data_IF_500533505313
#
_entry.id   IF_500533505313
#
_cell.length_a   1.000
_cell.length_b   1.000
_cell.length_c   1.000
_cell.angle_alpha   90.00
_cell.angle_beta   90.00
_cell.angle_gamma   90.00
#
_symmetry.space_group_name_H-M   'P 1'
#
loop_
_entity.id
_entity.type
_entity.pdbx_description
1 polymer ?
#
# COMPACT_ATOMS: atom_id res chain seq x y z
N UNK A 1 -13.21 -27.94 4.01
CA UNK A 1 -11.59 -27.48 3.40
C UNK A 1 -11.28 -26.36 3.42
N UNK A 2 -9.99 -26.42 3.97
CA UNK A 2 -9.40 -25.09 4.66
C UNK A 2 -8.84 -24.61 3.34
N UNK A 3 -9.71 -23.30 3.00
CA UNK A 3 -8.94 -22.28 2.23
C UNK A 3 -7.74 -22.21 2.57
N UNK A 4 -6.67 -22.49 1.83
CA UNK A 4 -5.18 -21.93 1.82
C UNK A 4 -5.18 -20.24 1.67
N UNK A 5 -6.02 -19.50 1.99
CA UNK A 5 -6.65 -17.99 2.05
C UNK A 5 -6.68 -17.52 3.25
N UNK A 6 -7.26 -18.41 4.73
CA UNK A 6 -7.72 -17.97 5.75
C UNK A 6 -6.50 -17.81 6.73
N UNK A 7 -6.12 -16.90 7.73
CA UNK A 7 -5.53 -16.66 8.77
C UNK A 7 -5.98 -17.45 9.72
N UNK A 8 -5.71 -17.89 10.43
CA UNK A 8 -6.38 -19.39 11.09
C UNK A 8 -6.03 -18.17 13.18
N UNK A 9 -6.84 -18.09 13.66
CA UNK A 9 -6.74 -17.10 15.06
C UNK A 9 -7.91 -16.54 15.58
N UNK A 10 -8.23 -16.24 16.77
CA UNK A 10 -8.95 -15.19 17.40
C UNK A 10 -8.88 -13.44 16.62
N UNK A 11 -9.63 -13.09 16.16
CA UNK A 11 -9.44 -11.75 15.00
C UNK A 11 -10.16 -10.57 16.14
N UNK A 12 -9.68 -9.55 16.36
CA UNK A 12 -9.97 -8.36 16.64
C UNK A 12 -10.13 -7.27 16.20
N UNK A 13 -11.03 -6.26 15.89
CA UNK A 13 -11.22 -5.42 14.99
C UNK A 13 -10.16 -4.26 15.48
N UNK A 14 -9.75 -3.67 14.47
CA UNK A 14 -8.88 -2.01 14.87
C UNK A 14 -9.21 -1.49 13.85
N UNK A 15 -9.49 -0.23 14.54
CA UNK A 15 -9.61 1.35 13.36
C UNK A 15 -7.89 1.57 12.98
N UNK A 16 -8.21 1.83 11.04
CA UNK A 16 -6.96 2.61 11.06
C UNK A 16 -6.56 3.21 11.50
N UNK A 17 -7.23 4.08 12.24
CA UNK A 17 -5.69 5.22 12.56
C UNK A 17 -5.18 4.90 13.74
N UNK A 18 -5.59 3.45 14.56
CA UNK A 18 -4.52 3.44 15.71
C UNK A 18 -3.73 1.84 15.27
N UNK A 19 -3.93 1.79 13.41
CA UNK A 19 -3.12 0.36 13.17
C UNK A 19 -1.61 0.90 13.51
N UNK A 20 -0.92 1.69 13.36
CA UNK A 20 0.22 2.05 13.59
C UNK A 20 0.93 1.71 15.02
N UNK A 21 -0.10 2.01 15.73
CA UNK A 21 0.57 2.36 17.22
C UNK A 21 0.61 0.59 17.15
N UNK A 22 0.38 -0.26 16.69
CA UNK A 22 0.87 -1.71 17.04
C UNK A 22 2.24 -2.02 16.70
N UNK A 23 2.90 -1.70 15.93
CA UNK A 23 4.36 -1.22 16.16
C UNK A 23 4.90 -0.67 17.19
N UNK A 24 5.60 -1.75 18.04
CA UNK A 24 5.92 -1.15 19.24
C UNK A 24 7.33 -0.21 18.89
N UNK A 25 8.18 -0.76 18.11
CA UNK A 25 9.24 0.17 17.28
C UNK A 25 9.37 1.61 17.02
N UNK A 26 10.34 2.44 16.63
CA UNK A 26 10.07 3.36 15.44
C UNK A 26 9.56 3.59 14.51
N UNK A 27 10.12 2.00 13.77
CA UNK A 27 9.97 1.66 12.29
C UNK A 27 8.48 1.45 12.09
N UNK A 28 7.88 1.81 11.33
CA UNK A 28 6.91 1.40 11.18
C UNK A 28 6.34 0.26 10.07
N UNK A 29 6.68 -0.76 10.18
CA UNK A 29 6.25 -1.96 9.08
C UNK A 29 5.44 -2.84 9.73
N UNK A 30 3.90 -3.24 8.75
CA UNK A 30 2.88 -3.62 9.19
C UNK A 30 2.48 -4.57 7.61
N UNK A 31 2.59 -5.69 7.53
CA UNK A 31 1.97 -6.84 6.65
C UNK A 31 -0.01 -6.68 6.62
N UNK A 32 -0.19 -6.48 5.88
CA UNK A 32 -1.86 -6.65 5.54
C UNK A 32 -1.79 -7.76 4.51
N UNK A 33 -2.64 -8.49 5.55
CA UNK A 33 -3.17 -9.69 4.45
C UNK A 33 -4.65 -9.93 4.04
N UNK A 34 -4.87 -10.85 3.29
CA UNK A 34 -6.46 -11.17 2.88
C UNK A 34 -6.52 -12.07 1.28
N UNK A 35 -7.93 -12.61 1.09
CA UNK A 35 -7.57 -13.04 -0.02
C UNK A 35 -7.92 -12.27 -1.06
N UNK A 36 -7.75 -12.73 -2.70
CA UNK A 36 -8.36 -11.88 -3.97
C UNK A 36 -9.95 -11.44 -3.62
N UNK A 37 -9.96 -10.24 -3.90
CA UNK A 37 -10.79 -9.10 -4.33
C UNK A 37 -11.89 -8.94 -3.33
N UNK A 38 -10.52 -9.06 -1.40
CA UNK A 38 -11.23 -8.68 -0.43
C UNK A 38 -11.29 -7.39 0.05
N UNK A 39 -10.40 -6.59 -0.98
CA UNK A 39 -10.14 -4.89 -1.17
C UNK A 39 -8.73 -4.63 -0.33
N UNK A 40 -7.98 -5.48 -0.52
CA UNK A 40 -6.48 -4.79 -0.27
C UNK A 40 -6.11 -3.66 -0.91
N UNK A 41 -6.34 -3.60 -2.03
CA UNK A 41 -6.03 -2.41 -2.95
C UNK A 41 -7.01 -1.07 -3.04
N UNK A 42 -8.37 -1.62 -2.19
CA UNK A 42 -8.79 -0.48 -1.69
C UNK A 42 -8.65 0.30 -0.39
N UNK A 43 -8.24 -0.61 0.37
CA UNK A 43 -7.64 -0.06 1.24
C UNK A 43 -6.31 0.73 1.54
N UNK A 44 -5.29 0.09 0.72
CA UNK A 44 -4.16 1.31 0.37
C UNK A 44 -4.94 2.73 -0.14
N UNK A 45 -5.70 2.42 -1.04
CA UNK A 45 -6.28 4.01 -1.73
C UNK A 45 -6.84 4.87 -0.38
N UNK A 46 -7.70 3.90 0.35
CA UNK A 46 -8.34 4.55 1.46
C UNK A 46 -7.77 4.68 2.22
N UNK A 47 -6.44 4.67 3.04
CA UNK A 47 -5.86 5.11 4.05
C UNK A 47 -4.82 6.29 3.22
N UNK A 48 -4.74 5.95 2.28
CA UNK A 48 -4.21 6.93 1.60
C UNK A 48 -4.72 8.98 1.35
N UNK A 49 -6.01 8.59 1.01
CA UNK A 49 -6.99 9.14 0.94
C UNK A 49 -6.90 9.91 2.22
N UNK A 50 -7.81 9.29 3.23
CA UNK A 50 -7.50 9.66 4.61
C UNK A 50 -6.85 10.14 5.25
N UNK A 51 -5.43 9.98 4.94
CA UNK A 51 -4.19 10.64 5.18
C UNK A 51 -4.26 12.59 4.46
N UNK A 52 -4.63 12.14 3.28
CA UNK A 52 -4.55 13.65 2.71
C UNK A 52 -5.38 14.38 2.63
N UNK A 53 -6.87 13.91 3.59
CA UNK A 53 -7.84 15.14 4.10
C UNK A 53 -7.38 15.30 5.37
N UNK A 54 -6.50 14.99 5.97
CA UNK A 54 -5.78 15.46 6.70
C UNK A 54 -6.52 14.57 8.10
N UNK A 55 -7.43 13.39 8.34
CA UNK A 55 -7.62 12.50 9.11
C UNK A 55 -6.91 11.88 9.94
N UNK A 56 -5.90 11.20 9.49
CA UNK A 56 -5.57 9.91 10.04
C UNK A 56 -3.54 10.63 9.32
N UNK A 57 -2.68 10.31 10.42
CA UNK A 57 -1.17 9.94 10.48
C UNK A 57 -0.37 11.11 10.10
N UNK A 58 -1.04 12.47 10.85
CA UNK A 58 0.15 13.68 10.45
C UNK A 58 0.88 13.58 10.73
N UNK A 59 1.66 12.69 11.37
CA UNK A 59 3.33 12.45 11.35
C UNK A 59 3.95 12.35 9.86
N UNK A 60 3.87 12.03 8.95
CA UNK A 60 3.92 11.95 7.98
C UNK A 60 3.81 12.76 6.42
N UNK A 61 4.99 13.17 6.46
CA UNK A 61 4.96 14.29 5.03
C UNK A 61 4.66 13.52 4.29
N UNK A 62 4.61 12.22 3.57
CA UNK A 62 3.81 12.03 2.56
C UNK A 62 3.60 10.36 2.56
N UNK A 63 2.49 10.16 2.08
CA UNK A 63 2.00 8.61 2.03
C UNK A 63 2.24 8.45 0.44
N UNK A 64 2.75 7.17 0.00
CA UNK A 64 1.98 6.94 -1.43
C UNK A 64 2.38 5.37 -2.21
N UNK A 65 1.07 5.32 -2.31
CA UNK A 65 0.83 3.98 -3.19
C UNK A 65 1.58 3.45 -4.33
N UNK A 66 2.24 2.30 -4.12
CA UNK A 66 3.05 1.38 -4.92
C UNK A 66 2.48 0.25 -5.68
N UNK A 67 1.51 0.09 -6.65
CA UNK A 67 0.57 -0.74 -6.77
C UNK A 67 2.31 -1.79 -7.31
N UNK A 68 2.47 -2.92 -7.14
CA UNK A 68 4.23 -3.60 -7.10
C UNK A 68 4.08 -4.65 -8.28
N UNK A 69 2.79 -4.85 -8.94
CA UNK A 69 2.54 -5.15 -10.19
C UNK A 69 3.49 -3.83 -11.47
N UNK A 70 3.39 -2.94 -10.75
CA UNK A 70 4.49 -2.15 -11.86
C UNK A 70 5.45 -2.23 -12.51
N UNK A 71 6.38 -3.31 -11.42
CA UNK A 71 7.74 -3.90 -11.24
C UNK A 71 8.17 -4.50 -12.54
N UNK A 72 7.66 -4.24 -13.71
CA UNK A 72 8.14 -4.74 -14.87
C UNK A 72 9.37 -4.52 -15.86
N UNK A 73 9.69 -4.97 -16.47
CA UNK A 73 10.97 -4.89 -17.30
C UNK A 73 10.71 -3.91 -18.30
N UNK A 74 9.56 -3.26 -18.92
CA UNK A 74 8.72 -2.69 -19.67
C UNK A 74 8.95 -1.04 -19.18
N UNK A 75 8.32 -1.05 -17.57
CA UNK A 75 7.97 0.03 -16.75
C UNK A 75 9.18 0.71 -16.22
N UNK A 76 10.08 -0.58 -16.14
CA UNK A 76 11.66 -0.25 -14.97
C UNK A 76 12.63 -1.05 -16.69
N UNK A 77 12.95 -0.37 -16.89
CA UNK A 77 14.29 -1.22 -17.99
C UNK A 77 15.70 -1.73 -17.44
N UNK A 78 16.05 -2.71 -17.84
CA UNK A 78 17.83 -2.83 -17.78
C UNK A 78 18.44 -2.10 -17.22
N UNK A 79 19.63 -1.97 -16.53
CA UNK A 79 20.74 -1.12 -17.10
C UNK A 79 20.57 0.18 -16.13
N UNK A 80 19.66 0.57 -15.48
CA UNK A 80 19.09 1.38 -14.32
C UNK A 80 19.22 1.45 -13.13
N UNK A 81 20.18 1.77 -12.39
CA UNK A 81 19.51 1.80 -10.89
C UNK A 81 18.71 2.60 -10.58
N UNK A 82 17.15 1.95 -9.82
CA UNK A 82 16.06 2.52 -9.39
C UNK A 82 15.91 3.55 -7.91
N UNK A 83 15.73 4.48 -7.76
CA UNK A 83 15.73 4.71 -6.34
C UNK A 83 14.24 4.92 -5.63
N UNK A 84 14.08 5.08 -4.74
CA UNK A 84 12.41 5.22 -3.96
C UNK A 84 11.90 6.77 -4.82
N UNK A 85 12.70 7.82 -5.35
CA UNK A 85 11.68 8.60 -6.20
C UNK A 85 11.26 8.54 -7.49
N UNK A 86 12.19 7.19 -8.09
CA UNK A 86 11.63 6.93 -9.72
C UNK A 86 10.46 6.35 -9.52
N UNK A 87 9.92 5.38 -8.58
CA UNK A 87 8.62 5.07 -8.39
C UNK A 87 7.39 6.19 -8.48
N UNK A 88 8.06 7.19 -7.50
CA UNK A 88 7.13 8.60 -7.37
C UNK A 88 6.73 9.21 -8.81
N UNK A 89 8.28 8.90 -9.60
CA UNK A 89 7.94 9.88 -10.96
C UNK A 89 7.23 9.10 -11.66
N UNK A 90 7.66 7.33 -12.15
CA UNK A 90 7.03 6.54 -13.00
C UNK A 90 5.41 6.40 -13.11
N UNK A 91 5.27 5.94 -11.38
CA UNK A 91 3.79 5.55 -11.44
C UNK A 91 2.62 7.01 -11.44
N UNK A 92 3.15 8.24 -10.77
CA UNK A 92 2.14 9.26 -10.87
C UNK A 92 2.67 10.91 -11.76
N UNK A 93 4.08 10.52 -12.23
CA UNK A 93 4.35 12.31 -13.06
C UNK A 93 4.76 11.55 -14.58
N UNK A 94 3.75 10.93 -15.28
CA UNK A 94 3.92 10.37 -16.61
C UNK A 94 3.73 11.72 -17.77
N UNK A 95 4.35 12.88 -17.29
CA UNK A 95 3.74 13.98 -18.71
C UNK A 95 2.77 15.09 -17.78
N UNK A 96 3.60 16.14 -17.75
CA UNK A 96 4.94 16.55 -17.75
C UNK A 96 5.23 16.57 -17.15
N UNK A 97 7.15 16.44 -17.65
CA UNK A 97 8.17 16.10 -16.32
C UNK A 97 7.96 17.35 -15.40
N UNK A 98 8.06 16.76 -13.85
CA UNK A 98 7.89 17.50 -12.96
C UNK A 98 8.86 18.44 -13.29
N UNK A 99 8.68 19.57 -12.59
CA UNK A 99 9.87 20.58 -12.42
C UNK A 99 11.29 20.07 -11.93
N UNK A 100 12.61 20.79 -12.41
CA UNK A 100 13.49 20.46 -11.67
C UNK A 100 13.45 20.36 -9.94
N UNK A 101 12.90 21.64 -9.59
CA UNK A 101 12.73 22.34 -8.40
C UNK A 101 11.50 21.31 -7.49
N UNK A 102 10.28 20.90 -8.11
CA UNK A 102 9.34 19.93 -7.52
C UNK A 102 10.30 18.68 -7.72
N UNK A 103 11.05 18.35 -8.25
CA UNK A 103 11.72 16.88 -7.96
C UNK A 103 12.86 17.14 -7.06
N UNK A 104 13.67 17.80 -7.08
CA UNK A 104 14.23 18.67 -5.69
C UNK A 104 13.41 18.34 -4.17
N UNK A 105 12.44 18.70 -4.50
CA UNK A 105 11.37 18.86 -2.93
C UNK A 105 11.17 17.63 -2.70
N UNK A 106 10.22 16.67 -3.75
CA UNK A 106 10.53 15.37 -4.03
C UNK A 106 11.81 14.50 -2.83
N UNK A 107 12.90 14.69 -3.69
CA UNK A 107 14.03 14.33 -2.99
C UNK A 107 14.13 14.19 -1.64
N UNK A 108 14.05 16.01 -1.10
CA UNK A 108 14.23 16.20 0.40
C UNK A 108 13.02 15.77 0.94
N UNK A 109 11.63 15.48 0.96
CA UNK A 109 10.60 14.99 1.49
C UNK A 109 10.92 13.79 1.93
N UNK A 110 11.50 12.38 0.75
CA UNK A 110 11.75 11.21 0.41
C UNK A 110 13.06 10.63 1.56
N UNK A 111 14.11 12.02 1.68
CA UNK A 111 14.92 12.08 2.57
C UNK A 111 14.70 12.27 3.86
N UNK A 112 14.09 12.89 4.27
CA UNK A 112 13.73 13.03 5.48
C UNK A 112 12.75 11.84 6.28
N UNK A 113 12.39 10.96 5.92
CA UNK A 113 11.63 9.54 6.31
C UNK A 113 10.92 9.52 7.02
N UNK A 114 10.33 10.52 6.25
CA UNK A 114 8.84 10.60 7.03
C UNK A 114 7.94 10.47 6.31
N UNK A 115 8.11 9.49 5.08
CA UNK A 115 7.24 8.81 4.34
C UNK A 115 6.94 7.07 4.68
N UNK A 116 5.28 7.13 4.20
CA UNK A 116 4.94 5.85 4.37
C UNK A 116 4.52 5.56 2.95
N UNK A 117 5.02 4.17 2.51
CA UNK A 117 5.21 3.69 1.42
C UNK A 117 4.14 2.62 1.71
N UNK A 118 2.73 2.79 0.55
CA UNK A 118 1.91 1.51 0.97
C UNK A 118 2.05 0.64 -0.26
N UNK A 119 2.93 -0.16 -0.35
CA UNK A 119 3.38 -1.36 -1.15
C UNK A 119 2.39 -2.58 -1.22
N UNK A 120 1.37 -2.43 -2.68
CA UNK A 120 0.32 -2.94 -2.80
C UNK A 120 0.39 -4.33 -3.90
N UNK A 121 0.25 -5.52 -3.41
CA UNK A 121 -0.05 -6.77 -3.98
C UNK A 121 1.34 -7.71 -5.01
N UNK A 122 2.10 -7.47 -3.00
CA UNK A 122 3.35 -8.61 -3.08
C UNK A 122 2.99 -10.04 -3.56
N UNK A 123 1.97 -10.52 -3.65
CA UNK A 123 1.40 -11.51 -4.16
C UNK A 123 1.52 -11.66 -5.84
N UNK A 124 1.56 -10.86 -6.19
CA UNK A 124 1.73 -10.30 -8.34
C UNK A 124 3.39 -10.34 -8.40
N UNK A 125 4.07 -10.40 -7.34
CA UNK A 125 5.74 -10.39 -8.18
C UNK A 125 6.25 -11.79 -7.18
N UNK A 126 5.60 -11.69 -5.95
CA UNK A 126 7.04 -12.83 -5.67
C UNK A 126 7.43 -13.64 -6.40
N UNK A 127 6.95 -14.66 -7.19
CA UNK A 127 7.87 -15.63 -7.82
C UNK A 127 8.12 -14.80 -9.34
N UNK A 128 7.78 -13.68 -9.94
CA UNK A 128 7.89 -13.25 -11.03
C UNK A 128 8.73 -11.84 -11.04
N UNK A 129 9.25 -11.02 -10.12
CA UNK A 129 10.00 -10.11 -10.17
C UNK A 129 11.14 -9.98 -11.10
N UNK A 130 11.42 -9.05 -12.04
CA UNK A 130 12.62 -9.47 -12.54
C UNK A 130 13.85 -9.01 -11.54
N UNK A 131 14.89 -10.05 -12.14
CA UNK A 131 16.07 -10.06 -11.35
C UNK A 131 16.88 -8.83 -11.09
N UNK A 132 16.47 -8.15 -11.92
CA UNK A 132 17.07 -6.36 -11.76
C UNK A 132 16.63 -5.64 -10.83
N UNK A 133 15.55 -5.83 -10.57
CA UNK A 133 14.72 -5.41 -9.34
C UNK A 133 14.48 -5.77 -8.09
N UNK A 134 15.42 -7.05 -8.28
CA UNK A 134 15.50 -7.65 -6.54
C UNK A 134 16.18 -7.02 -5.87
N UNK A 135 16.96 -6.01 -5.80
CA UNK A 135 17.88 -5.04 -5.19
C UNK A 135 16.96 -3.78 -4.64
N UNK A 136 16.02 -3.34 -5.55
CA UNK A 136 15.39 -2.26 -5.68
C UNK A 136 14.27 -2.96 -4.88
N UNK A 137 13.49 -3.80 -5.07
CA UNK A 137 12.57 -4.01 -3.70
C UNK A 137 13.11 -4.74 -2.41
N UNK A 138 13.99 -5.13 -2.13
CA UNK A 138 15.14 -5.11 -1.08
C UNK A 138 15.18 -3.78 -0.36
N UNK A 139 15.16 -2.96 -1.09
CA UNK A 139 15.47 -1.09 -0.84
C UNK A 139 14.35 -0.62 -0.16
N UNK A 140 13.42 -1.29 -1.00
CA UNK A 140 11.84 -1.09 -0.60
C UNK A 140 11.21 -1.53 1.05
N UNK A 141 11.54 -3.20 0.64
CA UNK A 141 11.23 -3.73 2.03
C UNK A 141 12.70 -3.08 3.25
N UNK A 142 13.22 -2.34 3.47
CA UNK A 142 14.15 -1.57 4.58
C UNK A 142 13.79 -0.24 4.56
N UNK A 143 12.68 0.37 3.71
CA UNK A 143 12.06 1.70 4.20
C UNK A 143 12.13 1.32 5.60
N UNK A 144 11.67 2.70 6.37
CA UNK A 144 11.53 3.29 7.43
C UNK A 144 10.34 3.02 7.67
N UNK A 145 9.40 3.59 7.20
CA UNK A 145 7.57 3.15 7.37
C UNK A 145 7.16 2.75 6.13
N UNK A 146 6.42 1.05 6.08
CA UNK A 146 5.79 0.84 4.78
C UNK A 146 4.32 0.09 5.76
N UNK A 147 3.42 -0.21 4.41
CA UNK A 147 2.57 -1.20 5.22
C UNK A 147 2.49 -1.88 3.78
N UNK A 148 2.50 -3.36 3.65
CA UNK A 148 2.67 -3.94 2.38
C UNK A 148 1.21 -5.02 2.61
N UNK A 149 0.71 -5.21 1.37
CA UNK A 149 -0.18 -5.94 1.08
C UNK A 149 0.11 -7.16 0.34
N UNK A 150 -0.40 -8.45 0.64
CA UNK A 150 -0.07 -9.68 0.44
C UNK A 150 -1.52 -10.72 0.26
N UNK A 151 -1.78 -11.79 -0.60
CA UNK A 151 -2.48 -12.96 -0.45
C UNK A 151 -1.20 -14.10 0.64
N UNK A 152 -2.30 -14.69 1.34
CA UNK A 152 -1.45 -15.02 2.77
C UNK A 152 -0.37 -16.26 2.16
N UNK A 153 -0.88 -17.16 1.13
CA UNK A 153 0.04 -17.61 0.55
C UNK A 153 1.40 -17.65 -0.15
N UNK A 154 1.68 -16.16 -0.71
CA UNK A 154 2.57 -15.90 -1.07
C UNK A 154 3.41 -15.03 -0.89
N UNK A 155 3.61 -14.75 0.28
CA UNK A 155 4.49 -14.31 1.17
C UNK A 155 4.97 -15.44 2.61
N UNK A 156 6.33 -14.95 2.35
CA UNK A 156 7.28 -15.80 3.16
C UNK A 156 7.80 -14.96 4.70
N UNK A 157 7.92 -13.33 3.59
CA UNK A 157 8.72 -12.34 4.73
C UNK A 157 7.51 -12.36 6.09
N UNK A 158 8.34 -12.17 7.20
CA UNK A 158 8.24 -12.15 8.47
C UNK A 158 8.17 -10.32 9.00
N UNK A 159 7.00 -10.26 9.25
CA UNK A 159 6.59 -9.08 10.35
C UNK A 159 6.25 -9.02 11.66
N UNK A 160 6.48 -8.26 12.14
CA UNK A 160 6.12 -8.16 13.99
C UNK A 160 4.72 -8.07 13.91
N UNK A 161 4.33 -7.23 13.17
CA UNK A 161 2.54 -6.83 13.16
C UNK A 161 2.11 -7.44 11.53
N UNK A 162 0.93 -7.62 12.13
CA UNK A 162 0.36 -8.65 10.93
C UNK A 162 -1.40 -8.39 11.02
N UNK A 163 -1.79 -7.97 9.93
CA UNK A 163 -3.17 -7.74 9.98
C UNK A 163 -3.82 -8.33 8.90
N UNK A 164 -5.05 -7.96 9.06
CA UNK A 164 -6.17 -8.79 7.85
C UNK A 164 -7.04 -8.43 7.76
N UNK A 165 -7.30 -7.85 6.03
CA UNK A 165 -8.74 -7.61 5.73
C UNK A 165 -9.80 -8.44 5.53
N UNK A 166 -10.52 -8.83 6.83
CA UNK A 166 -11.70 -9.53 6.73
C UNK A 166 -13.00 -9.17 5.65
N UNK A 167 -12.78 -8.21 5.21
CA UNK A 167 -13.85 -7.73 4.22
C UNK A 167 -14.92 -7.14 5.08
N UNK A 168 -16.22 -7.11 4.11
CA UNK A 168 -17.59 -6.65 4.76
C UNK A 168 -17.95 -7.41 6.06
N UNK A 169 -18.73 -6.97 6.93
CA UNK A 169 -19.61 -7.46 7.86
C UNK A 169 -20.71 -7.27 7.32
N UNK A 170 -21.98 -7.91 7.82
CA UNK A 170 -23.63 -7.91 7.11
C UNK A 170 -23.82 -6.68 7.08
N UNK A 171 -23.75 -5.61 8.30
CA UNK A 171 -24.10 -4.78 8.93
C UNK A 171 -23.04 -3.64 7.64
N UNK A 172 -22.05 -3.77 7.43
CA UNK A 172 -21.06 -2.99 6.18
C UNK A 172 -21.74 -3.41 4.57
N UNK A 173 -22.35 -4.47 4.71
CA UNK A 173 -23.14 -5.07 2.96
C UNK A 173 -24.06 -4.17 3.04
N UNK A 174 -24.73 -3.73 4.50
CA UNK A 174 -26.26 -3.20 4.48
C UNK A 174 -25.65 -1.72 3.91
N UNK A 175 -25.30 -1.09 4.56
CA UNK A 175 -24.52 0.56 4.64
C UNK A 175 -23.66 0.82 3.43
N UNK A 176 -22.72 -0.31 2.52
CA UNK A 176 -22.07 -0.14 1.52
C UNK A 176 -23.51 0.10 -0.05
N UNK A 177 -24.22 -0.89 0.07
CA UNK A 177 -25.59 -1.08 -1.03
C UNK A 177 -25.74 0.37 -0.69
N UNK A 178 -26.98 1.00 0.10
CA UNK A 178 -27.67 2.28 0.63
C UNK A 178 -26.79 3.32 0.18
N UNK A 179 -25.46 3.49 0.45
CA UNK A 179 -24.44 4.58 0.25
C UNK A 179 -24.38 4.77 -1.93
N UNK A 180 -24.09 3.29 -2.03
CA UNK A 180 -24.31 2.91 -3.94
C UNK A 180 -25.10 3.78 -4.41
N UNK A 181 -26.65 3.02 -4.05
CA UNK A 181 -27.22 3.12 -4.84
C UNK A 181 -28.31 5.21 -4.79
N UNK A 182 -27.14 6.01 -2.82
CA UNK A 182 -28.01 6.83 -2.92
C UNK A 182 -27.07 7.91 -4.04
N UNK A 183 -26.06 7.69 -4.15
CA UNK A 183 -25.09 8.13 -4.75
C UNK A 183 -25.55 8.35 -6.73
N UNK A 184 -26.06 7.08 -6.69
CA UNK A 184 -26.15 7.04 -8.48
C UNK A 184 -27.90 8.07 -8.31
N UNK A 185 -28.44 8.24 -7.44
CA UNK A 185 -29.54 9.26 -7.24
C UNK A 185 -29.35 10.26 -7.90
N UNK A 186 -28.60 10.77 -6.79
CA UNK A 186 -28.05 12.40 -6.92
C UNK A 186 -27.22 12.56 -8.38
N UNK A 187 -26.40 11.38 -9.29
CA UNK A 187 -26.20 11.64 -10.18
C UNK A 187 -27.15 11.79 -11.60
N UNK A 188 -28.47 11.35 -10.92
CA UNK A 188 -29.52 11.25 -12.03
C UNK A 188 -30.04 12.94 -11.89
N UNK A 189 -30.06 13.79 -11.24
CA UNK A 189 -30.59 14.70 -10.86
C UNK A 189 -29.58 15.97 -11.62
#
# INVERSE_FOLDING_TARGET
MSTFEEIYGTKTSIDVKDMLEKCKNPRKKVLVLGRAGIGKSTFCRYVAYRWATGEIWPQYDLVVVIPLRSLTKDHYPCGTTYAPIDLVKNEYFSYPLLSNKDEELLKELILRRKVLWLLDGYDEIAENLPSHLQGFMEHLLDTTHHILTSRPHAIALQYDVKMEVTGFTDDNIVKYIQQFFDQIKDELN
#
